data_IF_855768117389
#
_entry.id   IF_855768117389
#
_cell.length_a   1.000
_cell.length_b   1.000
_cell.length_c   1.000
_cell.angle_alpha   90.00
_cell.angle_beta   90.00
_cell.angle_gamma   90.00
#
_symmetry.space_group_name_H-M   'P 1'
#
loop_
_entity.id
_entity.type
_entity.pdbx_description
1 polymer ?
#
# COMPACT_ATOMS: atom_id res chain seq x y z
N UNK A 1 -19.39 -3.01 16.87
CA UNK A 1 -18.22 -3.01 15.24
C UNK A 1 -17.88 -1.66 15.14
N UNK A 2 -16.09 -1.39 15.16
CA UNK A 2 -16.02 -0.17 15.16
C UNK A 2 -15.11 -0.40 13.84
N UNK A 3 -14.90 -0.17 12.79
CA UNK A 3 -13.85 0.50 12.00
C UNK A 3 -14.11 0.19 10.15
N UNK A 4 -15.55 0.52 10.20
CA UNK A 4 -15.85 0.50 8.72
C UNK A 4 -15.83 2.58 8.43
N UNK A 5 -14.94 2.53 7.55
CA UNK A 5 -14.63 3.48 7.03
C UNK A 5 -15.77 4.24 6.37
N UNK A 6 -16.64 5.40 6.65
CA UNK A 6 -17.43 6.24 5.78
C UNK A 6 -17.44 5.83 4.65
N UNK A 7 -18.62 5.47 4.15
CA UNK A 7 -18.70 5.33 2.35
C UNK A 7 -18.50 6.50 1.69
N UNK A 8 -17.65 6.79 0.92
CA UNK A 8 -17.58 7.64 -0.50
C UNK A 8 -18.64 7.40 -1.40
N UNK A 9 -18.51 8.37 -2.14
CA UNK A 9 -19.31 8.40 -4.06
C UNK A 9 -18.20 7.48 -4.50
N UNK A 10 -18.00 6.24 -5.69
CA UNK A 10 -17.70 5.94 -6.32
C UNK A 10 -17.19 6.31 -7.44
N UNK A 11 -17.72 7.91 -7.46
CA UNK A 11 -16.70 8.56 -8.14
C UNK A 11 -15.39 8.98 -7.80
N UNK A 12 -15.60 9.21 -6.69
CA UNK A 12 -14.48 9.82 -6.08
C UNK A 12 -13.01 8.73 -5.83
N UNK A 13 -13.71 7.09 -5.95
CA UNK A 13 -12.78 6.24 -6.43
C UNK A 13 -12.06 6.11 -7.07
N UNK A 14 -10.68 5.23 -7.38
CA UNK A 14 -10.08 5.46 -8.19
C UNK A 14 -10.33 4.14 -8.88
N UNK A 15 -10.67 4.21 -10.38
CA UNK A 15 -11.00 3.79 -11.62
C UNK A 15 -10.14 2.45 -11.91
N UNK A 16 -9.18 2.27 -11.30
CA UNK A 16 -8.36 1.35 -11.62
C UNK A 16 -6.71 1.14 -10.71
N UNK A 17 -5.86 0.37 -10.49
CA UNK A 17 -5.10 0.15 -9.92
C UNK A 17 -4.08 1.08 -10.13
N UNK A 18 -3.43 1.41 -11.58
CA UNK A 18 -2.36 2.42 -11.82
C UNK A 18 -3.09 3.91 -11.51
N UNK A 19 -4.25 4.48 -10.94
CA UNK A 19 -4.42 5.89 -10.47
C UNK A 19 -4.66 5.60 -8.94
N UNK A 20 -4.98 4.57 -8.31
CA UNK A 20 -4.54 4.35 -6.64
C UNK A 20 -2.89 4.45 -6.57
N UNK A 21 -2.86 3.33 -7.60
CA UNK A 21 -0.70 3.41 -7.49
C UNK A 21 -0.49 4.88 -7.53
N UNK A 22 -0.72 5.74 -8.53
CA UNK A 22 0.03 6.94 -8.68
C UNK A 22 -0.64 7.96 -7.59
N UNK A 23 -1.67 7.85 -6.60
CA UNK A 23 -2.19 8.64 -6.26
C UNK A 23 -1.25 8.17 -4.40
N UNK A 24 -0.82 7.13 -4.71
CA UNK A 24 -0.25 6.35 -3.10
C UNK A 24 1.27 7.33 -3.46
N UNK A 25 1.80 7.14 -4.49
CA UNK A 25 2.86 7.74 -5.12
C UNK A 25 3.61 8.93 -4.99
N UNK A 26 2.20 10.38 -5.19
CA UNK A 26 2.18 11.25 -4.97
C UNK A 26 2.11 11.44 -3.32
N UNK A 27 2.24 10.57 -2.71
CA UNK A 27 1.92 10.72 -1.11
C UNK A 27 0.69 11.45 -0.54
N UNK A 28 -0.54 10.95 -1.78
CA UNK A 28 -1.99 11.04 -1.19
C UNK A 28 -2.47 9.71 -1.10
N UNK A 29 -3.78 10.03 -0.33
CA UNK A 29 -4.63 8.92 0.09
C UNK A 29 -4.91 8.26 -1.25
N UNK A 30 -4.37 7.14 -1.27
CA UNK A 30 -5.14 6.05 -2.52
C UNK A 30 -6.91 6.03 -2.90
N UNK A 31 -7.20 6.00 -1.74
CA UNK A 31 -8.33 5.70 -1.70
C UNK A 31 -9.81 7.01 -2.24
N UNK A 32 -9.05 8.31 -1.43
CA UNK A 32 -9.81 9.69 -1.30
C UNK A 32 -9.28 10.63 -2.44
N UNK A 33 -7.63 10.57 -2.49
CA UNK A 33 -6.63 11.23 -3.34
C UNK A 33 -6.61 13.07 -2.51
N UNK A 34 -7.67 13.11 -1.39
CA UNK A 34 -7.79 14.50 -0.91
C UNK A 34 -6.76 14.87 0.15
N UNK A 35 -6.29 14.27 0.85
CA UNK A 35 -5.10 14.31 1.77
C UNK A 35 -3.79 13.36 1.56
N UNK A 36 -3.00 13.60 2.71
CA UNK A 36 -1.36 13.32 2.26
C UNK A 36 -1.99 11.38 2.94
N UNK A 37 -0.68 11.02 2.90
CA UNK A 37 -1.43 9.34 3.42
C UNK A 37 0.05 9.47 4.23
N UNK A 38 1.12 10.33 4.39
CA UNK A 38 2.41 10.28 5.16
C UNK A 38 2.00 11.42 6.51
N UNK A 39 1.98 11.15 7.72
CA UNK A 39 2.09 12.17 8.71
C UNK A 39 3.79 12.76 8.90
N UNK A 40 4.64 12.27 8.45
CA UNK A 40 6.12 12.79 8.51
C UNK A 40 7.15 11.29 7.58
N UNK A 41 7.81 11.85 6.68
CA UNK A 41 8.28 11.67 5.61
C UNK A 41 8.39 9.93 5.49
N UNK A 42 8.42 8.72 6.04
CA UNK A 42 8.01 7.62 6.15
C UNK A 42 7.43 7.18 6.93
N UNK A 43 6.40 7.75 7.66
CA UNK A 43 5.76 7.18 8.87
C UNK A 43 4.32 7.68 8.42
N UNK A 44 3.70 6.32 7.87
CA UNK A 44 1.95 7.11 7.23
C UNK A 44 1.07 7.09 8.56
N UNK A 45 0.00 8.03 7.88
CA UNK A 45 -1.04 8.22 9.08
C UNK A 45 -1.67 7.10 9.68
N UNK A 46 -2.47 6.78 10.73
CA UNK A 46 -2.75 6.28 11.23
C UNK A 46 -4.44 6.26 10.65
N UNK A 47 -4.88 7.27 10.70
CA UNK A 47 -6.34 6.96 9.54
C UNK A 47 -6.32 8.20 8.50
N UNK A 48 -7.18 7.93 7.55
CA UNK A 48 -6.88 9.08 6.62
C UNK A 48 -8.46 10.67 7.23
N UNK A 49 -7.83 11.65 7.50
CA UNK A 49 -9.15 12.88 7.79
C UNK A 49 -10.00 12.60 6.85
N UNK A 50 -9.99 12.54 5.71
CA UNK A 50 -11.13 12.82 5.11
C UNK A 50 -11.87 11.47 4.58
N UNK A 51 -11.25 10.48 4.62
CA UNK A 51 -12.04 9.13 4.77
C UNK A 51 -12.58 7.90 5.43
N UNK A 52 -11.56 8.26 6.47
CA UNK A 52 -11.78 7.71 7.91
C UNK A 52 -11.06 6.54 7.88
N UNK A 53 -10.11 5.81 6.29
CA UNK A 53 -9.81 4.73 6.35
C UNK A 53 -8.52 4.59 7.44
N UNK A 54 -8.12 3.43 7.68
CA UNK A 54 -7.20 2.85 9.18
C UNK A 54 -5.91 2.32 7.89
N UNK A 55 -5.05 3.26 8.12
CA UNK A 55 -3.51 2.22 7.73
C UNK A 55 -2.63 1.80 8.44
N UNK A 56 -2.89 1.42 9.13
CA UNK A 56 -1.68 1.04 10.26
C UNK A 56 -2.01 -0.75 9.73
N UNK A 57 -2.70 -1.00 8.95
CA UNK A 57 -2.78 -3.02 8.37
C UNK A 57 -1.40 -2.68 7.09
N UNK A 58 -0.71 -1.78 7.11
CA UNK A 58 0.04 -2.32 6.10
C UNK A 58 1.31 -2.89 7.13
N UNK A 59 1.81 -4.18 5.80
CA UNK A 59 3.20 -4.70 6.24
C UNK A 59 4.35 -4.14 4.92
N UNK A 60 4.54 -3.26 4.58
CA UNK A 60 5.23 -3.17 3.65
C UNK A 60 6.71 -1.95 3.62
N UNK A 61 7.33 -2.49 4.72
CA UNK A 61 8.52 -2.10 5.20
C UNK A 61 9.44 -2.41 4.44
N UNK A 62 10.10 -3.72 3.60
CA UNK A 62 10.90 -4.47 3.06
C UNK A 62 11.03 -4.09 1.62
N UNK A 63 9.81 -4.00 0.28
CA UNK A 63 9.94 -4.05 -0.29
C UNK A 63 10.36 -2.43 -1.27
N UNK A 64 9.93 -1.24 -0.52
CA UNK A 64 10.36 0.29 -1.10
C UNK A 64 11.64 0.14 -0.68
N UNK A 65 12.58 -0.10 0.12
CA UNK A 65 14.22 -0.19 -0.27
C UNK A 65 14.29 -0.98 -1.68
N UNK A 66 14.64 -1.97 -2.01
CA UNK A 66 14.29 -2.71 -2.93
C UNK A 66 14.16 -2.09 -4.25
N UNK A 67 12.86 -1.39 -4.68
CA UNK A 67 12.38 -0.92 -5.54
C UNK A 67 13.74 0.69 -5.94
N UNK A 68 13.69 1.31 -4.29
CA UNK A 68 14.77 2.37 -4.44
C UNK A 68 16.27 2.45 -4.82
N UNK A 69 16.54 1.33 -4.68
CA UNK A 69 17.99 0.89 -5.03
C UNK A 69 17.71 0.41 -6.15
N UNK A 70 17.02 -0.40 -6.93
CA UNK A 70 17.18 -1.07 -8.41
C UNK A 70 17.05 0.58 -9.43
N UNK A 71 16.15 1.22 -9.25
CA UNK A 71 16.05 2.42 -10.02
C UNK A 71 17.31 3.43 -9.98
N UNK A 72 17.45 3.72 -8.65
CA UNK A 72 19.10 4.13 -8.36
C UNK A 72 20.19 3.92 -8.57
N UNK A 73 20.62 2.25 -8.88
CA UNK A 73 21.19 1.83 -9.70
C UNK A 73 21.37 2.02 -11.18
N UNK A 74 19.99 1.68 -11.84
CA UNK A 74 19.32 2.20 -13.40
C UNK A 74 19.48 3.14 -14.20
N UNK A 75 19.28 4.22 -12.70
CA UNK A 75 20.02 5.85 -13.61
C UNK A 75 21.39 6.09 -13.33
N UNK A 76 21.96 5.85 -12.05
CA UNK A 76 23.43 6.37 -11.71
C UNK A 76 24.13 5.78 -12.70
N UNK A 77 24.00 4.52 -13.22
CA UNK A 77 25.14 3.80 -13.97
C UNK A 77 25.26 4.02 -15.26
N UNK A 78 24.52 4.74 -16.39
CA UNK A 78 24.68 5.07 -17.59
C UNK A 78 25.50 7.21 -16.92
N UNK A 79 25.04 7.65 -16.21
CA UNK A 79 25.29 8.64 -15.67
C UNK A 79 27.03 8.42 -15.12
N UNK A 80 27.22 7.86 -14.24
CA UNK A 80 28.37 7.56 -14.17
C UNK A 80 29.61 7.08 -15.41
N UNK A 81 29.08 6.05 -16.18
CA UNK A 81 29.54 6.13 -17.38
C UNK A 81 29.75 7.00 -18.38
N UNK A 82 28.73 8.13 -18.54
CA UNK A 82 28.92 9.21 -19.57
C UNK A 82 29.82 10.28 -18.77
N UNK A 83 29.82 10.30 -17.43
CA UNK A 83 30.69 10.69 -16.55
C UNK A 83 31.89 11.15 -16.76
N UNK A 84 32.63 9.34 -16.81
CA UNK A 84 33.20 8.93 -16.55
C UNK A 84 34.57 9.27 -18.09
N UNK A 85 33.21 8.78 -19.50
CA UNK A 85 33.88 8.40 -20.26
C UNK A 85 34.46 10.67 -21.04
N UNK A 86 33.09 11.65 -20.71
CA UNK A 86 33.36 12.97 -21.46
C UNK A 86 33.72 13.82 -20.45
N UNK A 87 33.92 13.95 -19.14
CA UNK A 87 34.20 15.17 -18.59
C UNK A 87 35.79 15.64 -17.85
N UNK A 88 36.54 14.21 -17.56
CA UNK A 88 38.00 13.78 -17.61
C UNK A 88 38.15 14.68 -15.83
N UNK A 89 36.84 14.27 -15.42
CA UNK A 89 36.95 14.89 -13.47
C UNK A 89 38.20 14.06 -13.25
N UNK A 90 38.43 14.75 -11.85
CA UNK A 90 39.01 13.88 -11.06
C UNK A 90 38.67 13.49 -10.02
N UNK A 91 39.34 12.40 -9.45
CA UNK A 91 38.53 11.21 -9.00
C UNK A 91 37.82 11.71 -7.90
N UNK A 92 38.23 12.51 -7.11
CA UNK A 92 37.17 12.81 -5.19
C UNK A 92 35.83 13.77 -5.82
N UNK A 93 36.53 14.44 -7.59
CA UNK A 93 35.00 15.10 -7.37
C UNK A 93 33.88 14.37 -7.98
N UNK A 94 33.84 13.66 -8.63
CA UNK A 94 33.57 12.30 -9.23
C UNK A 94 32.85 11.34 -8.29
N UNK A 95 33.48 11.20 -7.21
CA UNK A 95 32.99 10.45 -5.84
C UNK A 95 31.81 11.00 -4.98
N UNK A 96 32.06 12.36 -5.23
CA UNK A 96 31.25 13.55 -4.40
C UNK A 96 29.98 13.31 -5.24
N UNK A 97 29.74 13.82 -6.53
CA UNK A 97 28.83 14.28 -7.32
C UNK A 97 27.93 12.70 -7.14
N UNK A 98 28.84 11.46 -7.27
CA UNK A 98 28.28 10.36 -7.50
C UNK A 98 27.07 10.22 -6.32
N UNK A 99 28.18 10.79 -5.06
CA UNK A 99 27.78 10.16 -3.76
C UNK A 99 26.28 10.72 -2.83
N UNK A 100 26.38 12.55 -3.83
CA UNK A 100 25.40 13.58 -3.55
C UNK A 100 24.29 12.85 -4.41
N UNK A 101 24.57 12.50 -5.58
CA UNK A 101 23.33 12.25 -6.36
C UNK A 101 22.52 10.56 -6.26
N UNK A 102 23.50 10.06 -5.53
CA UNK A 102 23.35 8.75 -4.85
C UNK A 102 22.16 8.76 -3.76
N UNK A 103 22.42 9.57 -3.01
CA UNK A 103 21.63 9.96 -1.94
C UNK A 103 20.53 10.91 -1.99
N UNK A 104 20.39 11.93 -3.04
CA UNK A 104 19.40 12.55 -2.99
C UNK A 104 18.44 11.59 -3.88
N UNK A 105 18.86 10.73 -4.76
CA UNK A 105 17.89 9.65 -5.58
C UNK A 105 16.98 8.98 -4.44
N UNK A 106 18.12 8.01 -3.66
CA UNK A 106 17.65 7.16 -2.86
C UNK A 106 16.36 7.61 -1.47
N UNK A 107 16.73 8.82 -1.10
CA UNK A 107 15.97 9.86 -0.32
C UNK A 107 14.65 10.19 -1.03
N UNK A 108 14.66 10.62 -2.48
CA UNK A 108 13.43 11.16 -2.81
C UNK A 108 12.82 9.95 -3.41
N UNK A 109 13.07 8.58 -3.41
CA UNK A 109 12.94 7.32 -4.30
C UNK A 109 11.78 6.66 -3.49
N UNK A 110 12.62 6.66 -1.42
CA UNK A 110 12.09 6.07 -0.56
C UNK A 110 10.26 5.93 -0.26
N UNK A 111 10.09 7.45 -0.22
CA UNK A 111 8.46 7.85 -0.23
C UNK A 111 7.92 7.73 -1.43
N UNK A 112 7.94 8.10 -2.44
CA UNK A 112 6.52 7.64 -3.34
C UNK A 112 7.18 5.90 -3.73
N UNK A 113 8.43 5.14 -3.41
CA UNK A 113 8.38 3.69 -3.26
C UNK A 113 7.23 3.29 -2.38
N UNK A 114 7.00 3.29 -1.11
CA UNK A 114 6.58 3.07 -0.12
C UNK A 114 4.87 3.42 0.03
N UNK A 115 4.69 4.60 -0.34
CA UNK A 115 3.37 5.02 -0.90
C UNK A 115 2.63 4.46 -2.15
N UNK A 116 3.36 4.01 -3.08
CA UNK A 116 2.84 3.44 -3.91
C UNK A 116 2.62 1.74 -3.62
N UNK A 117 3.34 1.37 -2.91
CA UNK A 117 3.17 -0.33 -2.47
C UNK A 117 1.83 -0.62 -1.31
N UNK A 118 2.04 0.87 -0.32
CA UNK A 118 0.66 0.97 0.48
C UNK A 118 -0.30 0.85 -0.55
N UNK A 119 -0.45 1.71 -1.10
CA UNK A 119 -1.90 1.70 -2.44
C UNK A 119 -2.03 0.21 -3.07
N UNK A 120 -0.77 -0.40 -3.34
CA UNK A 120 -0.74 -1.64 -4.24
C UNK A 120 -1.80 -3.42 -3.44
N UNK A 121 -0.85 -2.82 -2.03
CA UNK A 121 -1.62 -3.79 -1.00
C UNK A 121 -3.27 -3.56 -0.63
N UNK A 122 -3.51 -1.97 -0.57
CA UNK A 122 -4.64 -1.55 -0.51
C UNK A 122 -5.78 -2.12 -1.58
N UNK A 123 -5.25 -1.77 -2.67
CA UNK A 123 -6.16 -2.17 -3.66
C UNK A 123 -6.22 -3.71 -4.25
N UNK A 124 -5.14 -4.37 -4.12
CA UNK A 124 -5.75 -5.58 -4.25
C UNK A 124 -6.07 -6.78 -3.06
N UNK A 125 -6.29 -5.81 -1.43
CA UNK A 125 -6.75 -6.27 -0.79
C UNK A 125 -5.60 -7.48 0.20
N UNK A 126 -4.13 -6.79 0.36
CA UNK A 126 -3.20 -8.18 0.96
C UNK A 126 -3.35 -7.76 2.07
N UNK A 127 -3.07 -8.29 2.83
CA UNK A 127 -2.95 -8.20 4.33
C UNK A 127 -3.98 -7.58 4.76
N UNK A 128 -4.19 -6.68 6.19
CA UNK A 128 -5.51 -6.44 6.95
C UNK A 128 -6.56 -5.72 6.59
N UNK A 129 -6.10 -5.55 5.00
CA UNK A 129 -7.30 -4.81 4.14
C UNK A 129 -8.25 -5.70 3.27
N UNK A 130 -8.17 -7.08 3.50
CA UNK A 130 -8.92 -8.10 2.76
C UNK A 130 -10.67 -7.65 2.94
N UNK A 131 -10.84 -6.77 4.14
CA UNK A 131 -12.29 -6.41 4.24
C UNK A 131 -12.46 -4.94 3.23
N UNK A 132 -11.68 -4.24 3.17
CA UNK A 132 -11.84 -3.16 2.36
C UNK A 132 -11.24 -2.51 1.31
N UNK A 133 -11.17 -3.98 0.15
CA UNK A 133 -10.06 -3.95 -0.74
C UNK A 133 -10.44 -2.54 -1.58
N UNK A 134 -9.70 -1.83 -2.13
CA UNK A 134 -9.79 -0.86 -3.22
C UNK A 134 -10.19 -1.44 -4.71
N UNK A 135 -10.60 -2.56 -4.90
CA UNK A 135 -10.81 -3.11 -6.27
C UNK A 135 -12.38 -3.38 -6.02
N UNK A 136 -12.65 -4.18 -4.49
CA UNK A 136 -14.37 -4.19 -4.34
C UNK A 136 -14.84 -2.73 -4.20
N UNK A 137 -14.26 -2.00 -3.23
CA UNK A 137 -15.28 -0.47 -3.16
C UNK A 137 -15.72 -0.01 -4.71
N UNK A 138 -14.09 0.38 -5.65
CA UNK A 138 -14.64 0.69 -6.70
C UNK A 138 -15.27 -0.13 -7.81
N UNK A 139 -15.50 -1.38 -7.43
CA UNK A 139 -16.70 -2.01 -8.19
C UNK A 139 -15.57 -2.37 -9.84
N UNK A 140 -14.68 -2.49 -9.91
CA UNK A 140 -13.43 -2.47 -10.49
C UNK A 140 -13.36 -4.23 -10.71
N UNK A 141 -14.04 -5.05 -11.90
CA UNK A 141 -13.95 -6.05 -12.00
C UNK A 141 -12.91 -6.72 -12.94
N UNK A 142 -11.35 -6.39 -12.31
CA UNK A 142 -10.14 -7.13 -13.27
C UNK A 142 -10.79 -8.54 -13.14
N UNK A 143 -10.15 -9.28 -14.11
CA UNK A 143 -10.40 -10.50 -14.18
C UNK A 143 -9.17 -11.11 -13.68
N UNK A 144 -9.08 -10.94 -12.67
CA UNK A 144 -8.17 -12.63 -11.69
C UNK A 144 -9.25 -12.70 -10.86
N UNK A 145 -9.66 -13.51 -10.92
CA UNK A 145 -10.57 -14.99 -10.33
C UNK A 145 -9.14 -15.45 -9.76
N UNK A 146 -8.61 -15.18 -8.52
CA UNK A 146 -8.18 -15.45 -7.13
C UNK A 146 -9.60 -15.75 -5.87
N UNK A 147 -10.32 -17.17 -6.56
CA UNK A 147 -11.26 -17.44 -5.53
C UNK A 147 -10.43 -17.48 -4.31
N UNK A 148 -10.99 -16.53 -3.02
CA UNK A 148 -10.48 -16.66 -2.03
C UNK A 148 -10.51 -17.77 -1.42
N UNK A 149 -9.45 -18.54 -0.86
CA UNK A 149 -9.24 -19.59 0.43
C UNK A 149 -9.73 -18.93 1.34
N UNK A 150 -10.68 -18.69 1.62
CA UNK A 150 -10.91 -18.59 3.09
C UNK A 150 -12.58 -18.89 3.28
N UNK A 151 -11.96 -20.30 4.02
CA UNK A 151 -13.46 -20.94 4.39
C UNK A 151 -14.41 -19.80 5.12
N UNK A 152 -15.14 -19.56 4.95
CA UNK A 152 -16.65 -18.84 5.58
C UNK A 152 -16.88 -19.44 6.57
N UNK A 153 -16.61 -18.48 7.75
CA UNK A 153 -17.91 -18.91 8.88
C UNK A 153 -17.13 -20.06 10.49
N UNK A 154 -16.91 -19.24 11.46
CA UNK A 154 -16.75 -19.86 12.21
C UNK A 154 -18.38 -19.34 12.94
N UNK A 155 -19.15 -19.80 13.20
CA UNK A 155 -20.68 -19.45 13.60
C UNK A 155 -20.19 -19.53 15.36
N UNK A 156 -20.11 -18.27 16.37
CA UNK A 156 -20.70 -18.29 17.42
C UNK A 156 -22.09 -18.42 18.19
N UNK A 157 -22.65 -19.58 18.47
CA UNK A 157 -23.66 -19.52 19.24
C UNK A 157 -25.24 -19.99 18.79
N UNK A 158 -25.38 -21.24 18.54
CA UNK A 158 -26.63 -21.44 18.83
C UNK A 158 -26.31 -22.18 20.12
N UNK A 159 -27.19 -21.29 21.39
CA UNK A 159 -27.11 -21.90 22.50
C UNK A 159 -29.07 -21.18 23.03
N UNK A 160 -29.43 -22.53 23.44
CA UNK A 160 -30.14 -22.68 24.56
C UNK A 160 -32.03 -22.39 23.32
N UNK A 161 -32.29 -23.84 23.16
CA UNK A 161 -33.97 -24.20 23.14
C UNK A 161 -34.18 -25.12 23.80
N UNK A 162 -35.25 -24.81 25.28
CA UNK A 162 -35.77 -25.87 25.98
C UNK A 162 -36.38 -26.81 25.20
N UNK A 163 -36.62 -28.08 26.18
CA UNK A 163 -37.52 -28.86 26.16
C UNK A 163 -37.33 -29.64 27.46
N UNK A 164 -37.10 -29.92 28.93
CA UNK A 164 -38.69 -30.24 29.16
C UNK A 164 -39.86 -31.93 28.77
N UNK A 165 -39.51 -32.98 29.11
CA UNK A 165 -39.90 -33.94 29.36
C UNK A 165 -39.90 -35.10 29.11
N UNK A 166 -39.80 -35.99 30.35
CA UNK A 166 -39.94 -37.83 29.95
C UNK A 166 -38.37 -38.37 30.34
N UNK A 167 -38.36 -39.05 31.35
CA UNK A 167 -39.51 -40.15 32.14
C UNK A 167 -38.50 -41.29 31.78
N UNK A 168 -38.26 -41.87 32.84
CA UNK A 168 -38.18 -43.11 33.58
C UNK A 168 -37.44 -44.71 32.85
N UNK A 169 -36.90 -45.23 33.31
CA UNK A 169 -36.42 -46.59 33.49
C UNK A 169 -35.45 -47.28 32.74
N UNK A 170 -34.98 -48.49 33.21
CA UNK A 170 -33.94 -49.18 32.44
C UNK A 170 -32.54 -48.50 32.04
#
# INVERSE_FOLDING_TARGET
>A
MPNAAPPLDRSTLPQGLGRAVWRGVCGKCPRCGGTHLFARFLKPVERCRMCGQNWTLHAADDFPPYIAILLTGHIMAPVIIELGLHTGLPGWAMMLIVAVMALVLLVGLLQPAKGGVIALQWWLGMHGFAGHAGKVEAGCRFPLRIDPVFPSRIDPGDGMSRRAGFGSSW
#
